data_IF_127326150950
#
_entry.id   IF_127326150950
#
_cell.length_a   1.000
_cell.length_b   1.000
_cell.length_c   1.000
_cell.angle_alpha   90.00
_cell.angle_beta   90.00
_cell.angle_gamma   90.00
#
_symmetry.space_group_name_H-M   'P 1'
#
loop_
_entity.id
_entity.type
_entity.pdbx_description
1 polymer ?
#
# COMPACT_ATOMS: atom_id res chain seq x y z
N UNK A 1 2.76 0.85 22.53
CA UNK A 1 1.68 1.20 21.78
C UNK A 1 1.79 0.50 20.23
N UNK A 2 1.42 -0.20 19.50
CA UNK A 2 1.66 -0.45 18.10
C UNK A 2 2.21 1.13 17.20
N UNK A 3 2.90 2.15 16.93
CA UNK A 3 2.76 3.35 15.61
C UNK A 3 2.53 2.36 14.23
N UNK A 4 1.66 2.70 13.84
CA UNK A 4 1.12 2.93 12.05
C UNK A 4 1.55 4.01 11.48
N UNK A 5 1.90 3.88 10.32
CA UNK A 5 1.81 5.27 8.99
C UNK A 5 0.75 4.16 8.16
N UNK A 6 -0.18 4.82 7.54
CA UNK A 6 -1.00 4.43 6.49
C UNK A 6 -0.72 5.49 5.28
N UNK A 7 0.01 5.28 4.27
CA UNK A 7 -0.14 6.45 2.98
C UNK A 7 -1.33 6.22 2.28
N UNK A 8 -2.05 7.45 2.10
CA UNK A 8 -3.38 7.07 1.29
C UNK A 8 -4.12 6.90 1.99
N UNK A 9 -4.72 6.87 3.33
CA UNK A 9 -5.60 6.70 4.21
C UNK A 9 -6.79 7.98 4.43
N UNK A 10 -7.40 8.45 3.54
CA UNK A 10 -8.33 9.19 3.47
C UNK A 10 -9.72 8.78 2.95
N UNK A 11 -9.83 7.83 2.22
CA UNK A 11 -10.45 6.63 1.63
C UNK A 11 -10.64 5.64 1.27
N UNK A 12 -11.19 4.83 0.91
CA UNK A 12 -11.36 3.39 0.23
C UNK A 12 -10.51 2.17 1.35
N UNK A 13 -9.59 1.95 0.43
CA UNK A 13 -8.76 0.66 1.41
C UNK A 13 -7.95 0.95 2.85
N UNK A 14 -7.06 2.32 2.39
CA UNK A 14 -6.31 3.18 3.10
C UNK A 14 -7.35 3.40 4.81
N UNK A 15 -8.23 3.94 4.21
CA UNK A 15 -9.07 4.39 5.50
C UNK A 15 -9.53 3.07 6.38
N UNK A 16 -10.16 2.12 5.66
CA UNK A 16 -10.35 0.71 6.19
C UNK A 16 -9.16 0.14 6.80
N UNK A 17 -8.29 0.12 5.78
CA UNK A 17 -7.08 -0.21 6.78
C UNK A 17 -6.47 0.33 8.16
N UNK A 18 -6.72 1.60 8.54
CA UNK A 18 -6.40 2.63 9.27
C UNK A 18 -8.27 1.96 10.09
N UNK A 19 -8.93 1.91 10.21
CA UNK A 19 -10.29 1.65 10.96
C UNK A 19 -9.69 0.19 11.88
N UNK A 20 -9.42 -0.63 10.84
CA UNK A 20 -9.21 -1.82 11.45
C UNK A 20 -7.57 -2.03 12.13
N UNK A 21 -6.84 -1.40 12.21
CA UNK A 21 -5.87 -1.26 12.72
C UNK A 21 -5.90 -0.31 14.51
N UNK A 22 -6.62 0.45 14.19
CA UNK A 22 -7.13 1.27 15.25
C UNK A 22 -7.52 0.32 16.22
N UNK A 23 -8.95 -0.35 15.69
CA UNK A 23 -9.63 -1.41 16.50
C UNK A 23 -9.16 -2.50 17.03
N UNK A 24 -7.52 -2.64 16.40
CA UNK A 24 -6.41 -3.77 16.62
C UNK A 24 -5.70 -3.19 17.91
N UNK A 25 -5.67 -2.11 18.35
CA UNK A 25 -5.29 -1.21 19.50
C UNK A 25 -3.97 -0.45 18.77
N UNK A 26 -3.62 -0.14 17.39
CA UNK A 26 -2.78 0.53 16.89
C UNK A 26 -2.80 2.36 17.16
N UNK A 27 -2.00 3.23 17.47
CA UNK A 27 -1.81 4.22 17.08
C UNK A 27 -1.42 4.93 15.59
N UNK A 28 -2.62 4.95 14.77
CA UNK A 28 -2.55 5.58 13.23
C UNK A 28 -2.46 6.31 13.10
N UNK A 29 -1.52 7.18 12.36
CA UNK A 29 -0.95 8.23 11.52
C UNK A 29 -1.63 7.87 10.44
N UNK A 30 -2.75 8.90 9.94
CA UNK A 30 -3.14 8.57 8.65
C UNK A 30 -2.47 9.53 7.63
N UNK A 31 -1.46 9.06 7.18
CA UNK A 31 -1.36 9.79 5.49
C UNK A 31 -2.40 10.24 4.48
N UNK A 32 -2.39 11.73 4.03
CA UNK A 32 -3.00 12.23 2.88
C UNK A 32 -2.58 13.23 2.25
N UNK A 33 -2.67 13.45 1.21
CA UNK A 33 -2.50 15.32 0.21
C UNK A 33 -3.13 15.82 0.87
N UNK A 34 -4.39 16.05 1.13
CA UNK A 34 -4.69 17.61 1.88
C UNK A 34 -5.61 16.89 2.83
N UNK A 35 -5.86 17.36 3.85
CA UNK A 35 -5.90 17.54 5.31
C UNK A 35 -7.22 17.70 5.37
N UNK A 36 -7.78 18.51 4.57
CA UNK A 36 -9.50 18.65 4.58
C UNK A 36 -10.46 17.59 3.98
N UNK A 37 -9.45 16.15 3.45
CA UNK A 37 -10.46 14.98 3.13
C UNK A 37 -10.23 13.97 3.97
N UNK A 38 -9.95 14.69 5.59
CA UNK A 38 -9.31 13.79 6.55
C UNK A 38 -10.30 13.12 7.63
N UNK A 39 -11.53 14.25 7.62
CA UNK A 39 -12.64 14.27 8.96
C UNK A 39 -13.07 12.35 9.10
N UNK A 40 -12.92 11.48 7.98
CA UNK A 40 -13.45 10.24 8.25
C UNK A 40 -12.57 9.48 9.02
N UNK A 41 -11.23 10.16 8.42
CA UNK A 41 -10.35 9.19 9.46
C UNK A 41 -10.12 9.62 11.23
N UNK A 42 -10.28 10.83 11.11
CA UNK A 42 -10.51 11.84 12.68
C UNK A 42 -11.97 11.04 13.77
N UNK A 43 -12.55 10.92 12.29
CA UNK A 43 -13.45 10.19 13.06
C UNK A 43 -13.42 8.80 13.75
N UNK A 44 -12.71 8.23 13.31
CA UNK A 44 -11.89 6.92 13.49
C UNK A 44 -10.94 6.74 15.02
N UNK A 45 -10.50 7.87 15.00
CA UNK A 45 -9.48 8.28 16.38
C UNK A 45 -8.21 7.81 15.38
N UNK A 46 -7.54 8.28 14.42
CA UNK A 46 -6.30 8.09 13.40
C UNK A 46 -6.21 9.76 13.63
N UNK A 47 -5.01 10.06 13.48
CA UNK A 47 -4.28 11.46 13.60
C UNK A 47 -3.53 11.63 12.18
N UNK A 48 -4.17 12.50 11.46
CA UNK A 48 -4.15 12.75 9.97
C UNK A 48 -2.35 13.44 9.98
N UNK A 49 -2.10 13.34 9.11
CA UNK A 49 -0.88 13.50 8.51
C UNK A 49 -1.08 13.94 7.06
N UNK A 50 -0.30 15.03 6.64
CA UNK A 50 -0.43 16.06 5.08
C UNK A 50 1.17 15.25 4.66
N UNK A 51 0.71 14.28 3.54
CA UNK A 51 1.50 13.34 3.41
C UNK A 51 1.45 13.10 1.92
N UNK A 52 1.87 13.92 0.85
CA UNK A 52 2.22 13.70 -0.89
C UNK A 52 3.52 12.73 -0.89
N UNK A 53 3.05 11.58 -1.37
CA UNK A 53 4.19 10.80 -1.32
C UNK A 53 4.79 11.23 -2.91
N UNK A 54 4.71 12.05 -3.94
CA UNK A 54 5.16 12.61 -4.97
C UNK A 54 6.24 13.73 -4.80
N UNK A 55 5.84 14.20 -3.34
CA UNK A 55 6.76 15.34 -3.16
C UNK A 55 7.66 14.66 -1.65
N UNK A 56 9.31 15.18 -1.77
CA UNK A 56 10.18 14.49 -1.10
C UNK A 56 9.57 15.73 0.96
N UNK A 57 10.07 16.78 0.56
CA UNK A 57 9.39 17.68 1.58
C UNK A 57 8.07 17.16 2.26
N UNK A 58 7.66 16.83 1.44
CA UNK A 58 5.76 16.37 2.37
C UNK A 58 6.39 15.48 3.01
N UNK A 59 7.03 14.23 2.34
CA UNK A 59 7.56 13.03 2.85
C UNK A 59 8.03 12.93 4.26
N UNK A 60 9.19 13.78 4.09
CA UNK A 60 10.44 14.35 5.11
C UNK A 60 9.62 14.59 6.43
N UNK A 61 8.61 15.84 5.86
CA UNK A 61 8.07 16.87 7.23
C UNK A 61 7.07 15.82 7.84
N UNK A 62 5.88 14.67 7.24
CA UNK A 62 5.44 13.55 7.42
C UNK A 62 6.08 13.03 8.79
N UNK A 63 7.56 12.18 8.55
CA UNK A 63 7.94 11.12 9.10
C UNK A 63 8.33 11.92 10.09
N UNK A 64 9.03 13.03 9.81
CA UNK A 64 9.79 13.95 10.86
C UNK A 64 8.91 14.02 12.10
N UNK A 65 7.36 14.18 11.39
CA UNK A 65 6.91 14.75 12.81
C UNK A 65 6.54 13.49 14.03
N UNK A 66 6.55 12.10 13.28
CA UNK A 66 6.22 10.73 13.67
C UNK A 66 6.93 10.76 15.05
N UNK A 67 6.72 10.14 16.30
CA UNK A 67 7.46 9.85 17.84
C UNK A 67 8.21 8.92 17.27
N UNK A 68 7.63 8.07 16.85
CA UNK A 68 8.16 6.41 16.44
C UNK A 68 7.17 5.74 15.46
N UNK A 69 7.46 4.46 14.80
CA UNK A 69 7.10 4.28 13.74
C UNK A 69 7.48 2.34 13.94
N UNK A 70 6.15 1.69 13.78
CA UNK A 70 6.80 -0.14 13.92
C UNK A 70 6.27 -0.15 12.56
N UNK A 71 4.73 0.11 12.02
CA UNK A 71 4.22 -0.61 10.88
C UNK A 71 3.80 0.56 9.90
N UNK A 72 4.29 0.24 8.67
CA UNK A 72 4.63 0.89 7.39
C UNK A 72 3.39 0.19 6.25
N UNK A 73 2.41 1.07 6.13
CA UNK A 73 1.18 0.75 5.11
C UNK A 73 1.50 1.42 4.27
N UNK A 74 2.27 0.93 2.76
CA UNK A 74 2.22 1.80 1.49
C UNK A 74 0.92 1.47 0.42
N UNK A 75 -0.08 2.37 0.88
CA UNK A 75 -1.28 1.93 -0.05
C UNK A 75 -1.68 3.21 -1.05
N UNK A 76 -1.11 4.42 -0.91
CA UNK A 76 -1.11 5.10 -1.88
C UNK A 76 -0.70 4.73 -3.55
N UNK A 77 -1.88 4.98 -4.28
CA UNK A 77 -1.55 4.70 -5.87
C UNK A 77 -2.52 5.07 -6.73
N UNK A 78 -2.18 5.11 -7.73
CA UNK A 78 -3.44 5.93 -8.85
C UNK A 78 -2.98 5.00 -9.99
N UNK A 79 -4.17 4.75 -10.79
CA UNK A 79 -4.38 4.07 -12.10
C UNK A 79 -3.44 4.69 -13.23
N UNK A 80 -3.43 5.81 -13.17
CA UNK A 80 -3.54 6.82 -14.58
C UNK A 80 -4.41 7.24 -15.10
N UNK A 81 -4.01 8.43 -16.38
CA UNK A 81 -5.33 8.50 -17.26
C UNK A 81 -5.27 7.50 -18.30
N UNK A 82 -4.21 6.28 -18.60
CA UNK A 82 -4.76 5.63 -19.58
C UNK A 82 -4.88 4.26 -19.44
N UNK A 83 -6.20 3.47 -19.95
CA UNK A 83 -7.03 2.72 -19.59
C UNK A 83 -7.03 1.32 -20.72
N UNK A 84 -6.50 1.92 -22.51
CA UNK A 84 -6.14 0.42 -23.26
C UNK A 84 -5.19 0.49 -23.66
N UNK A 85 -4.79 0.30 -24.54
CA UNK A 85 -3.11 0.30 -25.76
C UNK A 85 -3.40 1.28 -26.56
N UNK A 86 -4.76 2.16 -27.16
CA UNK A 86 -4.53 3.26 -27.98
C UNK A 86 -4.39 4.30 -27.31
N UNK A 87 -4.93 4.49 -26.24
CA UNK A 87 -4.70 5.86 -25.48
C UNK A 87 -3.44 5.63 -24.55
N UNK A 88 -2.48 4.90 -24.51
CA UNK A 88 -1.01 4.46 -24.14
C UNK A 88 -0.27 5.41 -24.42
N UNK A 89 0.40 6.64 -23.34
CA UNK A 89 1.46 7.40 -23.58
C UNK A 89 2.88 7.23 -22.39
N UNK A 90 3.79 7.78 -23.00
CA UNK A 90 4.73 7.81 -21.51
C UNK A 90 4.39 8.66 -20.23
N UNK A 91 3.58 9.45 -20.85
CA UNK A 91 3.33 10.45 -19.75
C UNK A 91 2.36 9.62 -18.65
N UNK A 92 1.47 8.74 -19.11
CA UNK A 92 0.46 7.96 -18.44
C UNK A 92 1.22 7.19 -17.49
N UNK A 93 2.46 6.05 -18.24
CA UNK A 93 3.60 5.54 -17.57
C UNK A 93 4.23 6.36 -16.45
N UNK A 94 4.71 7.49 -16.66
CA UNK A 94 5.01 8.65 -15.55
C UNK A 94 4.17 8.57 -14.22
N UNK A 95 3.05 9.04 -14.81
CA UNK A 95 2.33 9.40 -13.84
C UNK A 95 2.07 7.82 -12.44
N UNK A 96 1.86 6.47 -13.07
CA UNK A 96 1.65 5.77 -12.40
C UNK A 96 2.67 5.41 -11.56
N UNK A 97 3.99 5.53 -12.15
CA UNK A 97 5.31 4.96 -11.20
C UNK A 97 5.55 6.43 -10.69
N UNK A 98 5.24 7.33 -10.59
CA UNK A 98 6.09 8.58 -9.87
C UNK A 98 5.22 8.24 -8.32
N UNK A 99 3.74 7.65 -8.47
CA UNK A 99 3.12 7.38 -7.05
C UNK A 99 3.25 6.22 -7.05
N UNK A 100 3.12 5.27 -7.52
CA UNK A 100 3.11 4.03 -6.98
C UNK A 100 4.13 3.11 -6.80
N UNK A 101 5.18 3.63 -7.22
CA UNK A 101 6.99 2.82 -7.25
C UNK A 101 7.67 4.00 -6.65
N UNK A 102 8.25 5.85 -7.35
CA UNK A 102 9.01 6.41 -6.45
C UNK A 102 8.29 6.79 -5.46
N UNK A 103 6.69 7.61 -5.47
CA UNK A 103 6.55 7.79 -4.17
C UNK A 103 6.43 6.86 -2.68
N UNK A 104 6.17 5.34 -2.90
CA UNK A 104 6.54 4.35 -2.32
C UNK A 104 8.23 4.26 -1.88
N UNK A 105 8.82 4.54 -2.47
CA UNK A 105 10.75 4.10 -2.41
C UNK A 105 10.47 5.69 -1.62
N UNK A 106 10.36 6.51 -1.50
CA UNK A 106 10.55 8.09 -1.30
C UNK A 106 10.04 7.94 -0.08
N UNK A 107 8.75 7.43 0.24
CA UNK A 107 8.43 6.79 1.96
C UNK A 107 8.97 6.04 2.88
N UNK A 108 9.52 4.90 2.26
CA UNK A 108 10.13 3.05 2.70
C UNK A 108 11.66 4.28 3.08
N UNK A 109 11.93 4.80 2.42
CA UNK A 109 13.84 5.74 2.74
C UNK A 109 14.08 6.57 3.40
N UNK A 110 12.65 7.31 3.78
CA UNK A 110 12.43 8.56 4.89
C UNK A 110 12.13 7.80 6.12
N UNK A 111 11.50 6.59 5.89
CA UNK A 111 10.90 6.03 7.29
C UNK A 111 11.60 4.57 7.97
N UNK A 112 13.07 4.37 7.26
CA UNK A 112 13.69 3.05 7.26
C UNK A 112 14.61 3.56 8.85
N UNK A 113 14.40 4.71 9.30
CA UNK A 113 15.49 5.07 10.46
C UNK A 113 14.74 5.16 11.50
N UNK A 114 13.23 5.08 11.49
CA UNK A 114 12.36 5.19 12.59
C UNK A 114 11.77 3.62 12.82
N UNK A 115 11.75 2.86 11.92
CA UNK A 115 11.64 1.58 11.46
C UNK A 115 12.65 0.83 12.12
N UNK A 116 13.74 0.84 11.66
CA UNK A 116 14.98 0.28 12.22
C UNK A 116 15.19 0.56 13.70
N UNK A 117 14.28 1.10 14.65
CA UNK A 117 14.89 1.23 16.55
C UNK A 117 13.36 0.80 17.11
N UNK A 118 11.87 0.22 15.75
CA UNK A 118 10.96 -0.37 16.62
C UNK A 118 11.52 -1.85 16.86
N UNK A 119 11.14 -2.43 17.90
CA UNK A 119 11.60 -3.91 18.20
C UNK A 119 10.82 -4.53 17.25
N UNK A 120 9.96 -4.70 16.72
CA UNK A 120 9.19 -5.41 15.80
C UNK A 120 8.66 -4.85 14.22
N UNK A 121 9.37 -3.76 13.17
CA UNK A 121 9.60 -3.26 12.44
C UNK A 121 8.62 -4.12 10.96
N UNK A 122 7.47 -3.52 10.82
CA UNK A 122 6.60 -4.41 9.58
C UNK A 122 6.71 -3.71 8.98
N UNK A 123 6.51 -3.86 7.36
CA UNK A 123 6.44 -3.21 6.07
C UNK A 123 5.08 -3.78 5.51
N UNK A 124 4.16 -3.38 5.19
CA UNK A 124 3.11 -3.59 3.75
C UNK A 124 2.97 -2.74 2.43
N UNK A 125 3.45 -3.44 1.20
CA UNK A 125 3.27 -2.72 0.35
C UNK A 125 1.72 -3.16 -0.38
N UNK A 126 1.17 -2.52 -0.90
CA UNK A 126 -0.39 -3.07 -0.96
C UNK A 126 0.00 -2.82 -2.61
N UNK A 127 0.47 -4.65 -3.37
CA UNK A 127 0.44 -4.59 -4.34
C UNK A 127 -0.90 -4.99 -5.37
N UNK A 128 -1.01 -5.49 -6.38
CA UNK A 128 -2.34 -6.04 -7.18
C UNK A 128 -2.20 -7.38 -8.00
N UNK A 129 -2.85 -8.03 -8.47
CA UNK A 129 -2.79 -8.91 -8.46
C UNK A 129 -2.88 -8.74 -10.21
N UNK A 130 -3.27 -7.50 -11.04
CA UNK A 130 -2.51 -6.87 -12.44
C UNK A 130 -1.34 -6.66 -12.42
N UNK A 131 -0.64 -6.34 -10.90
CA UNK A 131 1.08 -6.74 -10.74
C UNK A 131 1.99 -8.24 -11.22
N UNK A 132 0.87 -9.38 -11.45
CA UNK A 132 1.12 -10.16 -11.30
C UNK A 132 1.25 -11.40 -12.50
N UNK A 133 2.22 -11.86 -13.38
CA UNK A 133 2.31 -11.89 -14.72
C UNK A 133 1.34 -13.12 -14.63
N UNK A 134 1.41 -13.99 -13.76
CA UNK A 134 0.68 -15.50 -13.49
C UNK A 134 -0.92 -14.88 -13.81
N UNK A 135 -1.11 -14.15 -12.60
CA UNK A 135 -2.84 -13.98 -12.54
C UNK A 135 -2.90 -13.29 -13.61
N UNK A 136 -2.57 -12.04 -14.94
CA UNK A 136 -2.61 -11.47 -16.37
C UNK A 136 -2.78 -12.59 -17.29
N UNK A 137 -2.56 -14.05 -16.93
CA UNK A 137 -2.46 -15.25 -18.28
C UNK A 137 -3.43 -16.40 -17.41
N UNK A 138 -4.07 -16.20 -16.81
CA UNK A 138 -4.94 -17.01 -15.80
C UNK A 138 -6.21 -16.81 -16.44
N UNK A 139 -7.17 -17.68 -17.13
CA UNK A 139 -8.65 -16.83 -17.97
C UNK A 139 -9.49 -16.95 -16.37
N UNK A 140 -9.49 -17.73 -14.90
CA UNK A 140 -9.83 -17.55 -14.46
C UNK A 140 -9.36 -16.65 -13.30
N UNK A 141 -8.57 -16.24 -13.48
CA UNK A 141 -8.18 -14.94 -12.58
C UNK A 141 -8.89 -13.72 -13.11
N UNK A 142 -9.36 -12.63 -12.17
CA UNK A 142 -10.14 -11.35 -12.04
C UNK A 142 -9.08 -10.31 -13.19
N UNK A 143 -7.34 -10.87 -12.98
CA UNK A 143 -6.90 -9.63 -13.43
C UNK A 143 -6.32 -9.94 -14.65
N UNK A 144 -7.13 -11.12 -15.37
CA UNK A 144 -6.75 -11.72 -16.82
C UNK A 144 -7.91 -10.65 -17.46
N UNK A 145 -8.92 -9.85 -17.46
CA UNK A 145 -9.80 -9.24 -18.05
C UNK A 145 -8.99 -8.02 -18.05
N UNK A 146 -7.77 -7.47 -17.39
CA UNK A 146 -7.24 -6.26 -16.73
C UNK A 146 -6.41 -5.53 -17.87
N UNK A 147 -6.16 -4.39 -18.90
CA UNK A 147 -5.30 -3.84 -19.82
C UNK A 147 -4.78 -2.83 -19.25
N UNK A 148 -4.88 -2.41 -17.86
CA UNK A 148 -4.30 -1.24 -17.59
C UNK A 148 -2.77 -1.08 -17.60
N UNK A 149 -2.03 -1.04 -18.50
CA UNK A 149 -0.07 -1.66 -18.72
C UNK A 149 0.17 -0.37 -17.71
N UNK A 150 0.25 1.01 -17.34
CA UNK A 150 0.33 1.52 -16.74
C UNK A 150 0.40 1.41 -15.46
N UNK A 151 -0.73 0.71 -14.39
CA UNK A 151 -0.62 0.13 -13.30
C UNK A 151 -0.29 -0.89 -12.91
N UNK A 152 -0.40 -1.70 -14.28
CA UNK A 152 -0.32 -3.35 -13.57
C UNK A 152 1.60 -3.58 -13.92
N UNK A 153 1.79 -2.43 -14.99
CA UNK A 153 3.26 -2.48 -14.64
C UNK A 153 4.05 -1.88 -13.48
N UNK A 154 3.38 -0.97 -12.81
CA UNK A 154 4.16 0.07 -11.61
C UNK A 154 3.89 -1.02 -10.26
N UNK A 155 2.63 -1.80 -10.57
CA UNK A 155 2.29 -3.13 -9.34
C UNK A 155 3.33 -4.01 -9.68
N UNK A 156 4.03 -4.59 -10.51
CA UNK A 156 4.80 -5.47 -10.98
C UNK A 156 6.55 -4.70 -10.09
N UNK A 157 6.55 -3.63 -10.55
CA UNK A 157 7.81 -3.10 -9.68
C UNK A 157 7.35 -3.19 -7.84
N UNK A 158 6.04 -2.81 -7.44
CA UNK A 158 6.05 -2.81 -5.99
C UNK A 158 6.45 -4.25 -5.69
N UNK A 159 6.26 -5.57 -6.10
CA UNK A 159 5.86 -6.76 -5.49
C UNK A 159 7.41 -6.79 -5.89
N UNK A 160 8.23 -6.74 -7.08
CA UNK A 160 9.92 -7.28 -6.94
C UNK A 160 10.48 -6.02 -5.62
N UNK A 161 10.11 -4.77 -5.70
CA UNK A 161 11.13 -3.60 -4.89
C UNK A 161 10.61 -4.66 -3.58
N UNK A 162 9.40 -5.01 -2.96
CA UNK A 162 9.00 -5.81 -1.84
C UNK A 162 10.24 -6.66 -1.29
N UNK A 163 10.40 -7.67 -2.36
CA UNK A 163 11.27 -9.24 -1.90
C UNK A 163 12.81 -8.49 -2.29
N UNK A 164 13.00 -7.34 -3.00
CA UNK A 164 14.54 -6.32 -2.52
C UNK A 164 14.59 -6.32 -1.45
N UNK A 165 13.51 -5.34 -0.99
CA UNK A 165 13.80 -4.76 0.59
C UNK A 165 13.92 -5.82 1.63
N UNK A 166 12.95 -6.46 1.63
CA UNK A 166 13.24 -7.82 2.21
C UNK A 166 14.38 -8.49 2.37
N UNK A 167 14.86 -8.90 1.81
CA UNK A 167 16.32 -9.44 1.15
C UNK A 167 17.22 -8.27 1.91
N UNK A 168 17.16 -7.16 1.73
CA UNK A 168 18.16 -6.75 2.47
C UNK A 168 18.14 -5.73 4.01
N UNK A 169 16.67 -6.56 4.18
CA UNK A 169 16.19 -6.03 5.62
C UNK A 169 15.82 -6.95 6.56
N UNK A 170 16.89 -8.11 6.40
CA UNK A 170 15.93 -9.31 7.10
C UNK A 170 15.75 -9.16 8.77
N UNK A 171 15.91 -8.31 8.96
CA UNK A 171 15.60 -7.78 10.32
C UNK A 171 14.40 -7.28 10.31
N UNK A 172 13.25 -7.21 9.43
CA UNK A 172 12.12 -6.58 8.96
C UNK A 172 11.24 -7.51 8.50
N UNK A 173 9.85 -7.68 9.02
CA UNK A 173 8.78 -8.23 7.87
C UNK A 173 8.54 -7.43 6.93
N UNK A 174 8.74 -8.03 5.72
CA UNK A 174 8.52 -6.65 4.74
C UNK A 174 7.79 -7.63 3.84
N UNK A 175 6.52 -7.32 3.45
CA UNK A 175 5.67 -8.54 2.85
C UNK A 175 4.76 -7.67 1.34
N UNK A 176 4.02 -7.92 0.26
CA UNK A 176 3.21 -7.44 -0.27
C UNK A 176 1.71 -7.95 0.36
N UNK A 177 0.80 -7.20 -0.03
CA UNK A 177 -0.97 -7.58 -0.04
C UNK A 177 -1.27 -7.50 -1.47
N UNK A 178 -2.30 -8.62 -1.57
CA UNK A 178 -3.09 -8.49 -2.95
C UNK A 178 -4.64 -8.13 -2.04
N UNK A 179 -5.39 -6.84 -2.52
CA UNK A 179 -6.54 -6.50 -2.03
C UNK A 179 -7.82 -7.36 -2.92
N UNK A 180 -7.02 -7.97 -3.94
CA UNK A 180 -8.04 -8.42 -5.00
C UNK A 180 -9.31 -7.53 -5.80
N UNK A 181 -10.13 -7.79 -6.41
CA UNK A 181 -10.91 -6.75 -6.91
C UNK A 181 -11.91 -6.38 -5.88
N UNK A 182 -11.80 -4.78 -5.74
CA UNK A 182 -12.52 -4.53 -4.59
C UNK A 182 -12.92 -3.06 -5.19
N UNK A 183 -14.28 -3.10 -4.42
CA UNK A 183 -14.97 -1.83 -5.26
C UNK A 183 -14.39 -0.44 -4.05
N UNK A 184 -13.83 0.52 -4.50
CA UNK A 184 -13.32 1.53 -4.76
C UNK A 184 -13.61 2.27 -5.69
N UNK A 185 -13.17 3.91 -5.07
CA UNK A 185 -13.29 5.09 -6.40
C UNK A 185 -12.11 4.40 -7.36
N UNK A 186 -11.32 4.14 -7.14
CA UNK A 186 -9.91 3.88 -8.10
C UNK A 186 -10.30 2.70 -9.11
N UNK A 187 -11.18 2.25 -9.30
CA UNK A 187 -12.45 1.55 -9.98
C UNK A 187 -13.51 1.62 -10.57
N UNK A 188 -14.00 2.80 -10.19
CA UNK A 188 -15.73 3.33 -10.21
C UNK A 188 -16.27 2.57 -9.63
N UNK A 189 -16.57 2.26 -8.24
CA UNK A 189 -17.06 0.80 -7.09
C UNK A 189 -17.37 -0.39 -8.49
N UNK A 190 -16.44 -1.28 -9.23
CA UNK A 190 -16.83 -2.28 -10.25
C UNK A 190 -16.13 -3.04 -9.49
N UNK A 191 -15.75 -3.35 -8.19
CA UNK A 191 -15.13 -4.65 -7.82
C UNK A 191 -16.23 -5.12 -6.99
N UNK A 192 -16.01 -6.65 -7.41
CA UNK A 192 -16.57 -7.78 -6.44
C UNK A 192 -16.72 -7.58 -4.79
N UNK A 193 -15.54 -7.17 -4.04
CA UNK A 193 -15.60 -7.56 -2.89
C UNK A 193 -15.67 -6.05 -2.56
N UNK A 194 -15.33 -5.92 -0.76
CA UNK A 194 -15.78 -5.09 0.08
C UNK A 194 -14.61 -4.40 0.02
N UNK A 195 -14.65 -3.49 0.73
CA UNK A 195 -13.08 -2.69 0.88
C UNK A 195 -12.28 -3.46 2.35
N UNK A 196 -13.78 -4.13 3.81
CA UNK A 196 -13.22 -5.09 4.25
C UNK A 196 -12.22 -5.80 3.71
N UNK A 197 -13.05 -6.92 2.83
CA UNK A 197 -12.59 -8.02 2.25
C UNK A 197 -11.06 -7.96 1.54
N UNK A 198 -11.07 -6.69 0.81
CA UNK A 198 -9.85 -6.40 0.20
C UNK A 198 -9.10 -6.11 1.26
N UNK A 199 -8.89 -5.28 2.57
CA UNK A 199 -8.10 -5.19 3.01
C UNK A 199 -7.71 -6.30 4.39
N UNK A 200 -8.35 -7.50 3.98
CA UNK A 200 -7.79 -8.68 4.61
C UNK A 200 -6.79 -8.55 5.01
N UNK A 201 -5.62 -9.08 3.71
CA UNK A 201 -4.29 -9.27 3.85
C UNK A 201 -3.90 -8.71 4.11
N UNK A 202 -3.50 -6.94 3.96
CA UNK A 202 -2.96 -5.80 4.87
C UNK A 202 -2.46 -6.32 6.14
N UNK A 203 -3.71 -6.00 6.27
CA UNK A 203 -4.00 -6.14 8.22
C UNK A 203 -3.77 -7.66 8.72
N UNK A 204 -3.58 -8.61 7.92
CA UNK A 204 -3.13 -9.83 8.84
C UNK A 204 -2.11 -9.54 8.91
N UNK A 205 -1.22 -8.97 7.34
CA UNK A 205 0.42 -9.06 7.52
C UNK A 205 0.91 -7.53 8.40
N UNK A 206 -0.03 -7.20 8.78
CA UNK A 206 0.24 -5.91 9.99
C UNK A 206 0.09 -5.96 11.30
N UNK A 207 -0.17 -7.31 11.15
CA UNK A 207 -0.74 -7.76 12.73
C UNK A 207 0.27 -8.62 13.01
N UNK A 208 1.93 -9.25 12.44
CA UNK A 208 2.62 -10.06 12.31
C UNK A 208 3.98 -9.89 13.44
N UNK A 209 3.71 -10.75 14.24
CA UNK A 209 5.04 -10.79 15.32
C UNK A 209 6.35 -10.83 14.52
N UNK A 210 7.69 -11.11 15.17
CA UNK A 210 8.83 -10.84 14.50
C UNK A 210 9.34 -12.26 14.37
N UNK A 211 8.72 -13.26 13.88
CA UNK A 211 8.37 -14.51 13.60
C UNK A 211 7.88 -14.37 12.31
N UNK A 212 7.26 -13.70 12.05
CA UNK A 212 5.99 -13.95 10.85
C UNK A 212 7.06 -13.82 9.22
N UNK A 213 6.01 -13.94 8.32
CA UNK A 213 6.51 -13.98 7.04
C UNK A 213 7.48 -12.38 6.96
N UNK A 214 8.54 -13.11 5.72
CA UNK A 214 8.60 -11.84 5.13
C UNK A 214 9.46 -11.85 3.70
N UNK A 215 9.17 -11.29 2.53
CA UNK A 215 9.73 -11.20 1.42
C UNK A 215 8.62 -12.17 0.36
N UNK A 216 7.44 -12.22 1.04
CA UNK A 216 5.68 -12.58 0.38
C UNK A 216 5.14 -12.20 -0.07
N UNK A 217 3.90 -12.03 -0.55
CA UNK A 217 3.05 -12.05 -1.43
C UNK A 217 1.80 -12.62 -0.93
N UNK A 218 0.81 -11.80 -0.57
CA UNK A 218 -0.42 -12.35 0.41
C UNK A 218 -1.84 -11.26 -0.30
N UNK A 219 -2.65 -12.71 -0.92
CA UNK A 219 -4.24 -12.24 -0.68
C UNK A 219 -4.76 -12.76 0.48
N UNK A 220 -6.50 -12.40 -0.09
CA UNK A 220 -7.05 -12.84 1.19
C UNK A 220 -7.20 -14.63 1.28
N UNK A 221 -6.75 -15.11 0.68
CA UNK A 221 -6.90 -17.04 0.48
C UNK A 221 -5.15 -17.48 1.46
N UNK A 222 -4.39 -16.41 1.59
CA UNK A 222 -3.33 -16.69 2.19
C UNK A 222 -2.34 -16.48 1.22
N UNK A 223 -0.76 -16.83 1.31
CA UNK A 223 0.18 -16.81 0.28
C UNK A 223 -0.04 -16.86 -1.08
N UNK A 224 0.35 -16.30 -1.95
CA UNK A 224 0.08 -16.31 -3.68
C UNK A 224 1.63 -16.73 -3.64
N UNK A 225 1.89 -18.14 -4.35
CA UNK A 225 3.53 -17.97 -5.04
C UNK A 225 3.98 -17.22 -6.55
N UNK A 226 5.09 -16.86 -6.17
CA UNK A 226 5.78 -16.27 -7.47
C UNK A 226 5.83 -16.76 -8.61
#
# INVERSE_FOLDING_TARGET
MTTTLVTGANKGLGLETTRRLIAAGHTVYAGMRNLDTGDAARELGAIPVQLDVNEQDSVDKAIGSLPELDVLINNAAVVGPSWTLDDLDIEAMRIAFETNVFGMVRVIQAALPLLKRSSNPVMVNVGSGLGFPRALLDPEDDSFHGYMVPYASSKAAVITLTVQYAKNLPQMRINASDPGYTSTDLNSHKGHQTVTEGTDATVALALIGPDGPTGEYHGRKGRIEY
#
